data_IF_247628555587
#
_entry.id   IF_247628555587
#
_cell.length_a   1.000
_cell.length_b   1.000
_cell.length_c   1.000
_cell.angle_alpha   90.00
_cell.angle_beta   90.00
_cell.angle_gamma   90.00
#
_symmetry.space_group_name_H-M   'P 1'
#
loop_
_entity.id
_entity.type
_entity.pdbx_description
1 polymer ?
#
# COMPACT_ATOMS: atom_id res chain seq x y z
N UNK A 1 -29.99 41.11 2.75
CA UNK A 1 -28.62 39.93 3.32
C UNK A 1 -29.18 38.69 3.04
N UNK A 2 -28.87 38.02 1.65
CA UNK A 2 -29.18 36.52 1.58
C UNK A 2 -28.21 35.83 1.06
N UNK A 3 -28.02 34.60 2.21
CA UNK A 3 -27.32 33.66 1.92
C UNK A 3 -27.83 32.85 0.63
N UNK A 4 -26.72 32.04 -0.41
CA UNK A 4 -27.52 31.13 -1.02
C UNK A 4 -25.85 30.31 -1.35
N UNK A 5 -25.74 29.15 -0.02
CA UNK A 5 -24.89 28.18 0.08
C UNK A 5 -25.45 27.16 -1.08
N UNK A 6 -24.64 27.51 -2.18
CA UNK A 6 -24.60 26.43 -3.77
C UNK A 6 -23.58 25.22 -3.12
N UNK A 7 -24.29 24.02 -2.22
CA UNK A 7 -23.14 23.00 -2.26
C UNK A 7 -23.84 22.14 -3.79
N UNK A 8 -22.11 22.04 -4.48
CA UNK A 8 -22.08 21.11 -5.59
C UNK A 8 -21.53 20.21 -4.90
N UNK A 9 -22.81 19.02 -5.11
CA UNK A 9 -22.23 17.45 -4.65
C UNK A 9 -21.67 16.73 -5.71
N UNK A 10 -19.61 16.81 -6.00
CA UNK A 10 -19.13 16.30 -6.95
C UNK A 10 -19.71 14.57 -6.66
N UNK A 11 -20.15 14.02 -7.87
CA UNK A 11 -20.65 13.00 -7.75
C UNK A 11 -18.88 12.03 -7.97
N UNK A 12 -18.53 11.39 -7.18
CA UNK A 12 -17.58 10.29 -7.06
C UNK A 12 -17.72 9.22 -7.57
N UNK A 13 -17.89 8.68 -8.45
CA UNK A 13 -18.25 7.20 -8.57
C UNK A 13 -17.42 6.12 -7.77
N UNK A 14 -18.29 5.47 -7.10
CA UNK A 14 -17.90 4.71 -5.88
C UNK A 14 -16.99 3.30 -6.58
N UNK A 15 -15.56 3.50 -6.26
CA UNK A 15 -14.69 2.19 -6.25
C UNK A 15 -14.66 1.45 -4.61
N UNK A 16 -15.23 1.14 -4.45
CA UNK A 16 -15.83 0.38 -2.83
C UNK A 16 -14.33 -0.52 -3.25
N UNK A 17 -13.11 0.28 -2.06
CA UNK A 17 -12.83 -0.76 -1.41
C UNK A 17 -12.44 0.22 -0.02
N UNK A 18 -14.29 -0.17 0.62
CA UNK A 18 -13.85 0.32 1.97
C UNK A 18 -12.88 -0.07 3.09
N UNK A 19 -11.95 -0.56 2.54
CA UNK A 19 -10.94 -0.80 3.46
C UNK A 19 -9.41 -0.31 3.38
N UNK A 20 -8.58 -0.72 3.96
CA UNK A 20 -6.94 -0.26 3.71
C UNK A 20 -6.43 -1.18 4.99
N UNK A 21 -4.99 -1.20 4.47
CA UNK A 21 -3.99 -1.66 4.71
C UNK A 21 -2.68 -0.81 5.30
N UNK A 22 -2.73 -0.80 6.54
CA UNK A 22 -1.35 0.38 6.61
C UNK A 22 -0.28 -0.06 6.78
N UNK A 23 0.78 -0.14 5.71
CA UNK A 23 2.16 -0.76 5.79
C UNK A 23 2.84 0.11 6.12
N UNK A 24 4.45 0.04 7.08
CA UNK A 24 5.54 0.53 7.11
C UNK A 24 6.69 -0.26 6.29
N UNK A 25 7.32 0.16 5.63
CA UNK A 25 8.27 0.31 4.32
C UNK A 25 9.59 0.65 5.26
N UNK A 26 10.91 -0.19 4.85
CA UNK A 26 12.18 0.10 5.05
C UNK A 26 13.09 0.19 3.89
N UNK A 27 13.66 1.42 3.28
CA UNK A 27 14.48 1.30 1.87
C UNK A 27 15.38 0.51 2.29
N UNK A 28 16.10 -0.25 1.01
CA UNK A 28 17.01 -0.70 1.44
C UNK A 28 18.13 0.05 1.31
N UNK A 29 18.72 1.51 1.65
CA UNK A 29 19.94 2.07 1.61
C UNK A 29 19.20 3.64 2.14
N UNK A 30 19.89 4.30 3.11
CA UNK A 30 19.84 6.09 2.94
C UNK A 30 19.16 5.97 4.32
N UNK A 31 18.52 7.18 4.78
CA UNK A 31 17.52 7.77 5.03
C UNK A 31 16.52 8.28 4.70
N UNK A 32 15.49 7.95 4.81
CA UNK A 32 14.11 9.10 4.38
C UNK A 32 13.36 9.64 5.75
N UNK A 33 12.28 10.41 5.14
CA UNK A 33 11.34 10.97 6.35
C UNK A 33 10.74 9.63 7.03
N UNK A 34 10.96 9.87 7.98
CA UNK A 34 10.30 9.10 8.79
C UNK A 34 8.58 8.61 8.41
N UNK A 35 8.15 10.14 8.24
CA UNK A 35 6.17 10.27 8.04
C UNK A 35 6.16 9.75 6.33
N UNK A 36 7.31 9.50 5.77
CA UNK A 36 6.67 8.41 4.53
C UNK A 36 6.75 6.98 4.68
N UNK A 37 7.40 6.27 5.97
CA UNK A 37 7.59 4.85 5.88
C UNK A 37 6.04 4.13 5.93
N UNK A 38 5.35 5.35 6.46
CA UNK A 38 3.92 4.15 6.88
C UNK A 38 3.25 4.75 5.93
N UNK A 39 1.99 3.85 4.97
CA UNK A 39 1.07 4.60 4.28
C UNK A 39 0.65 3.52 3.89
N UNK A 40 -0.83 3.78 4.03
CA UNK A 40 -2.24 3.08 3.35
C UNK A 40 -2.51 2.52 2.32
N UNK A 41 -2.25 1.12 1.98
CA UNK A 41 -2.56 0.70 0.52
C UNK A 41 -4.26 0.03 0.63
N UNK A 42 -4.68 0.18 -0.59
CA UNK A 42 -5.86 -0.16 -0.54
C UNK A 42 -5.76 -1.35 -1.61
N UNK A 43 -6.22 -2.47 -1.32
CA UNK A 43 -6.93 -3.83 -2.01
C UNK A 43 -7.03 -3.72 -3.47
N UNK A 44 -6.58 -4.35 -4.32
CA UNK A 44 -6.80 -4.34 -5.69
C UNK A 44 -5.95 -2.97 -6.30
N UNK A 45 -5.20 -2.43 -5.78
CA UNK A 45 -4.23 -1.70 -6.49
C UNK A 45 -2.94 -1.54 -6.47
N UNK A 46 -2.28 -1.52 -7.61
CA UNK A 46 -0.06 -1.12 -7.87
C UNK A 46 -0.26 -0.13 -7.19
N UNK A 47 1.01 0.17 -6.09
CA UNK A 47 1.37 1.23 -5.57
C UNK A 47 2.61 1.58 -5.80
N UNK A 48 3.46 2.56 -6.19
CA UNK A 48 4.44 3.31 -6.86
C UNK A 48 5.03 3.75 -5.70
N UNK A 49 5.48 2.84 -4.40
CA UNK A 49 6.48 2.83 -3.55
C UNK A 49 7.42 3.36 -3.33
N UNK A 50 8.14 3.65 -4.66
CA UNK A 50 9.64 4.42 -4.92
C UNK A 50 9.44 5.74 -5.43
N UNK A 51 8.10 6.06 -5.71
CA UNK A 51 7.83 7.68 -5.69
C UNK A 51 7.31 8.31 -4.65
N UNK A 52 6.56 7.51 -3.74
CA UNK A 52 6.31 8.15 -2.62
C UNK A 52 8.01 8.21 -1.28
N UNK A 53 8.71 7.10 -1.03
CA UNK A 53 9.84 7.11 -0.57
C UNK A 53 10.99 7.84 -1.28
N UNK A 54 11.04 7.87 -2.62
CA UNK A 54 11.72 8.44 -3.20
C UNK A 54 13.19 7.52 -3.64
N UNK A 55 12.87 6.16 -3.09
CA UNK A 55 14.00 5.30 -3.16
C UNK A 55 13.13 3.65 -3.41
N UNK A 56 14.16 2.56 -3.49
CA UNK A 56 14.05 1.75 -3.25
C UNK A 56 13.24 1.34 -1.90
N UNK A 57 12.11 0.30 -1.61
CA UNK A 57 12.23 -0.40 -0.50
C UNK A 57 12.14 -1.79 -0.31
N UNK A 58 13.33 -2.09 0.65
CA UNK A 58 13.63 -3.67 1.24
C UNK A 58 12.85 -4.68 1.32
N UNK A 59 12.23 -3.90 2.93
CA UNK A 59 11.27 -3.91 3.59
C UNK A 59 9.79 -3.76 3.83
N UNK A 60 8.99 -4.55 3.81
CA UNK A 60 7.65 -4.26 3.98
C UNK A 60 6.96 -4.61 5.49
N UNK A 61 6.26 -4.51 6.49
CA UNK A 61 5.46 -4.99 7.39
C UNK A 61 4.13 -4.49 7.48
N UNK A 62 3.25 -5.18 8.02
CA UNK A 62 1.80 -5.09 8.40
C UNK A 62 1.69 -4.33 9.48
N UNK A 63 1.35 -2.89 9.44
CA UNK A 63 1.07 -2.19 10.99
C UNK A 63 -0.15 -2.04 11.63
N UNK A 64 -1.37 -2.47 10.82
CA UNK A 64 -2.55 -2.42 11.18
C UNK A 64 -3.32 -2.17 9.42
N UNK A 65 -5.04 -2.58 9.91
CA UNK A 65 -5.93 -3.42 8.62
C UNK A 65 -7.29 -2.05 9.34
N UNK A 66 -7.87 -1.57 8.64
CA UNK A 66 -9.18 -1.41 8.97
C UNK A 66 -10.13 -2.29 9.46
N UNK A 67 -11.28 -2.21 10.18
CA UNK A 67 -12.06 -2.58 11.25
C UNK A 67 -12.64 -3.14 10.53
N UNK A 68 -12.39 -4.87 11.12
CA UNK A 68 -13.35 -6.15 9.81
C UNK A 68 -12.66 -7.04 9.07
N UNK A 69 -11.43 -6.45 8.87
CA UNK A 69 -10.31 -6.96 8.01
C UNK A 69 -9.13 -7.80 9.06
N UNK A 70 -9.53 -9.75 8.90
CA UNK A 70 -8.30 -10.63 9.46
C UNK A 70 -6.94 -9.86 8.95
N UNK A 71 -6.10 -9.84 9.69
CA UNK A 71 -4.66 -9.38 9.19
C UNK A 71 -3.77 -10.45 8.96
N UNK A 72 -4.72 -11.68 9.65
CA UNK A 72 -3.78 -12.88 8.75
C UNK A 72 -4.00 -13.13 7.07
N UNK A 73 -5.35 -12.60 7.05
CA UNK A 73 -5.34 -12.90 5.27
C UNK A 73 -4.82 -11.96 4.40
N UNK A 74 -3.72 -11.03 5.08
CA UNK A 74 -3.29 -9.80 4.07
C UNK A 74 -1.96 -10.44 3.26
N UNK A 75 -2.20 -10.37 2.12
CA UNK A 75 -1.54 -10.94 1.39
C UNK A 75 -0.49 -9.73 0.45
N UNK A 76 0.49 -9.44 0.37
CA UNK A 76 1.20 -8.71 -0.78
C UNK A 76 1.79 -8.94 -1.88
N UNK A 77 2.33 -8.72 -3.05
CA UNK A 77 3.49 -8.67 -3.82
C UNK A 77 3.94 -7.39 -3.97
N UNK A 78 5.27 -7.78 -4.96
CA UNK A 78 6.45 -6.51 -4.44
C UNK A 78 7.01 -6.70 -6.47
N UNK A 79 6.99 -5.71 -6.53
CA UNK A 79 7.35 -5.68 -8.08
C UNK A 79 8.77 -4.45 -8.23
N UNK A 80 9.49 -4.57 -9.17
CA UNK A 80 10.84 -4.06 -10.03
C UNK A 80 10.10 -2.92 -10.30
N UNK A 81 8.92 -3.02 -11.30
CA UNK A 81 8.11 -1.91 -11.98
C UNK A 81 7.01 -1.84 -11.34
N UNK A 82 6.45 -0.94 -10.51
CA UNK A 82 4.80 -0.52 -10.10
C UNK A 82 4.16 -0.17 -11.25
N UNK A 83 4.58 -0.28 -12.63
CA UNK A 83 3.37 -0.38 -14.21
C UNK A 83 3.64 -1.52 -14.97
N UNK A 84 4.00 -2.58 -14.23
CA UNK A 84 4.32 -4.16 -15.29
C UNK A 84 4.34 -4.51 -14.29
N UNK A 85 3.21 -6.03 -13.89
CA UNK A 85 2.94 -6.72 -13.13
C UNK A 85 3.75 -8.22 -13.87
N UNK A 86 4.37 -8.24 -14.64
CA UNK A 86 5.20 -9.17 -15.00
C UNK A 86 6.63 -9.36 -14.07
N UNK A 87 6.53 -7.82 -13.30
CA UNK A 87 8.15 -7.34 -12.65
C UNK A 87 7.92 -8.32 -11.15
N UNK A 88 6.94 -8.76 -11.23
CA UNK A 88 6.94 -9.69 -10.20
C UNK A 88 8.00 -10.11 -9.31
N UNK A 89 8.71 -9.91 -7.72
CA UNK A 89 9.68 -10.45 -7.23
C UNK A 89 9.37 -11.43 -6.36
N UNK A 90 8.02 -11.68 -5.67
CA UNK A 90 7.78 -12.90 -5.58
C UNK A 90 6.75 -14.06 -6.40
N UNK A 91 7.47 -15.12 -6.43
CA UNK A 91 6.75 -16.03 -7.65
C UNK A 91 5.20 -16.48 -6.86
N UNK A 92 4.64 -15.95 -5.95
CA UNK A 92 3.49 -16.17 -5.04
C UNK A 92 3.50 -14.86 -4.43
N UNK A 93 2.26 -14.21 -3.68
CA UNK A 93 1.88 -13.48 -2.58
C UNK A 93 2.63 -13.94 -2.00
N UNK A 94 2.83 -12.78 -0.95
CA UNK A 94 3.24 -13.39 0.27
C UNK A 94 2.62 -12.93 1.39
N UNK A 95 1.86 -13.71 2.96
CA UNK A 95 0.93 -13.50 3.58
C UNK A 95 1.89 -12.79 5.11
N UNK A 96 1.45 -11.56 5.34
CA UNK A 96 1.74 -10.88 6.22
C UNK A 96 1.17 -10.92 7.82
N UNK A 97 0.93 -12.31 7.61
CA UNK A 97 -0.19 -12.67 9.17
C UNK A 97 1.12 -12.47 10.27
N UNK A 98 0.64 -11.70 11.23
CA UNK A 98 1.18 -11.71 12.94
C UNK A 98 2.15 -10.31 13.11
N UNK A 99 2.43 -9.78 11.43
CA UNK A 99 2.77 -8.85 11.59
C UNK A 99 4.42 -8.83 10.60
N UNK A 100 4.45 -10.41 10.31
CA UNK A 100 5.58 -10.56 9.50
C UNK A 100 5.87 -9.42 8.60
N UNK A 101 7.43 -9.25 8.72
CA UNK A 101 8.18 -8.35 7.81
C UNK A 101 8.05 -9.45 6.54
N UNK A 102 8.29 -8.95 5.25
CA UNK A 102 8.65 -9.45 3.87
C UNK A 102 9.71 -8.80 3.48
N UNK A 103 10.51 -9.40 3.17
CA UNK A 103 11.94 -8.79 2.91
C UNK A 103 12.11 -9.33 1.70
N UNK A 104 12.62 -8.28 0.68
CA UNK A 104 12.37 -8.44 -0.67
C UNK A 104 13.56 -8.26 -1.25
N UNK A 105 13.63 -8.24 -2.88
CA UNK A 105 14.80 -7.41 -4.02
C UNK A 105 14.61 -6.33 -3.44
N UNK A 106 15.26 -5.00 -4.26
CA UNK A 106 14.84 -3.90 -3.98
C UNK A 106 13.31 -3.66 -4.89
N UNK A 107 12.42 -3.46 -4.24
CA UNK A 107 11.45 -2.73 -5.14
C UNK A 107 10.76 -1.43 -5.30
N UNK A 108 9.86 -1.07 -6.19
CA UNK A 108 9.11 0.05 -6.04
C UNK A 108 8.17 -0.35 -6.07
N UNK A 109 7.41 -1.04 -6.70
CA UNK A 109 5.96 -1.24 -6.51
C UNK A 109 5.31 -2.25 -5.63
N UNK A 110 4.54 -2.19 -5.10
CA UNK A 110 3.54 -2.86 -3.68
C UNK A 110 2.13 -3.45 -4.66
N UNK A 111 1.52 -4.47 -4.21
CA UNK A 111 0.27 -4.37 -4.29
C UNK A 111 -0.83 -5.32 -3.45
N UNK A 112 -1.74 -5.44 -2.58
CA UNK A 112 -2.41 -6.03 -1.17
C UNK A 112 -3.13 -6.56 -1.92
N UNK A 113 -3.87 -7.63 -1.31
CA UNK A 113 -4.75 -7.76 -1.32
C UNK A 113 -4.87 -9.04 0.23
N UNK A 114 -6.71 -9.60 0.15
CA UNK A 114 -6.99 -10.01 0.72
C UNK A 114 -8.21 -9.52 2.29
N UNK A 115 -8.35 -10.62 2.77
CA UNK A 115 -10.04 -9.81 3.98
C UNK A 115 -10.35 -11.19 4.36
#
# INVERSE_FOLDING_TARGET
MKLSLAIIAAMTSVVSADYWYRLHFETCQGHVNPDRLEISIYPGKMVDIGLILQRFACQVRLVSTSPGINPANVGCMTYKDPHDGSTTLFETGQSMNGGKTLVSKPFRGIYCYGG
#
